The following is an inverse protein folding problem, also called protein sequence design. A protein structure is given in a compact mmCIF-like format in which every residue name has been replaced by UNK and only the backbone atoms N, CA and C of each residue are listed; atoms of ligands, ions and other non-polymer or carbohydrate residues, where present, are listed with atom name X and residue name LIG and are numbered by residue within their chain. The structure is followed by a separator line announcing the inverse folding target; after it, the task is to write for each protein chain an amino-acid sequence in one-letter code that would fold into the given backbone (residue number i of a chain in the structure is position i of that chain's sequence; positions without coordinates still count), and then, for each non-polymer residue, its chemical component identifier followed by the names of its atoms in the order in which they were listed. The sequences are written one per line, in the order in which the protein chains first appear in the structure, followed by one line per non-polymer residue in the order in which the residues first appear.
data_IF_329882727955
#
_entry.id   IF_329882727955
#
_cell.length_a   1.000
_cell.length_b   1.000
_cell.length_c   1.000
_cell.angle_alpha   90.00
_cell.angle_beta   90.00
_cell.angle_gamma   90.00
#
_symmetry.space_group_name_H-M   'P 1'
#
loop_
_entity.id
_entity.type
_entity.pdbx_description
1 polymer ?
#
# COMPACT_ATOMS: atom_id res chain seq x y z
N UNK A 1 16.85 79.07 64.58
CA UNK A 1 16.31 78.00 64.69
C UNK A 1 16.34 77.52 63.43
N UNK A 2 16.99 76.61 62.80
CA UNK A 2 16.55 76.20 61.19
C UNK A 2 16.46 74.90 61.03
N UNK A 3 15.16 74.39 60.04
CA UNK A 3 14.59 73.26 60.47
C UNK A 3 15.87 72.47 59.19
N UNK A 4 16.07 71.30 59.77
CA UNK A 4 16.53 70.09 58.98
C UNK A 4 16.07 69.13 58.23
N UNK A 5 16.33 69.32 56.80
CA UNK A 5 15.49 68.38 55.77
C UNK A 5 15.38 66.95 55.85
N UNK A 6 15.46 66.12 55.90
CA UNK A 6 15.00 65.03 56.25
C UNK A 6 15.61 64.58 54.48
N UNK A 7 16.75 63.17 54.65
CA UNK A 7 17.36 62.86 53.36
C UNK A 7 16.47 61.58 53.24
N UNK A 8 15.43 61.45 52.21
CA UNK A 8 14.94 60.05 51.83
C UNK A 8 16.46 59.17 51.24
N UNK A 9 16.56 58.08 52.29
CA UNK A 9 17.44 57.26 51.57
C UNK A 9 16.45 56.08 50.78
N UNK A 10 16.69 56.47 49.36
CA UNK A 10 16.52 55.49 48.57
C UNK A 10 17.18 54.33 48.77
N UNK A 11 16.92 53.37 49.56
CA UNK A 11 17.68 51.77 49.23
C UNK A 11 17.20 50.92 47.92
N UNK A 12 18.42 51.20 46.72
CA UNK A 12 18.67 50.37 46.24
C UNK A 12 18.18 49.01 46.40
N UNK A 13 17.27 48.51 45.39
CA UNK A 13 16.44 46.98 45.68
C UNK A 13 18.14 46.11 46.05
N UNK A 14 18.21 45.56 46.95
CA UNK A 14 18.91 44.14 47.02
C UNK A 14 19.27 43.01 46.74
N UNK A 15 20.39 43.25 45.77
CA UNK A 15 20.02 42.29 44.74
C UNK A 15 20.33 40.83 44.82
N UNK A 16 18.91 39.88 44.70
CA UNK A 16 18.23 38.63 44.94
C UNK A 16 19.39 37.90 44.18
N UNK A 17 20.45 37.79 44.23
CA UNK A 17 21.50 37.00 43.29
C UNK A 17 21.53 35.17 43.93
N UNK A 18 20.79 35.06 45.22
CA UNK A 18 20.70 34.20 45.72
C UNK A 18 19.32 32.60 45.05
N UNK A 19 18.30 33.58 44.87
CA UNK A 19 16.72 33.11 44.15
C UNK A 19 17.10 33.06 42.78
N UNK A 20 17.72 34.07 42.06
CA UNK A 20 18.07 33.72 40.11
C UNK A 20 18.64 32.47 40.34
N UNK A 21 19.97 32.06 40.96
CA UNK A 21 20.57 30.70 40.97
C UNK A 21 19.70 29.84 40.46
N UNK A 22 18.84 29.45 42.11
CA UNK A 22 17.64 28.64 42.11
C UNK A 22 16.99 28.30 40.42
N UNK A 23 16.43 29.64 40.11
CA UNK A 23 15.13 29.54 39.12
C UNK A 23 15.95 29.22 37.73
N UNK A 24 17.69 29.68 37.73
CA UNK A 24 18.51 29.51 36.80
C UNK A 24 18.75 28.08 36.23
N UNK A 25 19.30 27.24 37.92
CA UNK A 25 18.85 25.81 37.66
C UNK A 25 17.77 24.99 37.28
N UNK A 26 16.99 25.13 37.78
CA UNK A 26 15.82 24.66 37.33
C UNK A 26 14.87 24.74 35.84
N UNK A 27 15.23 26.02 35.19
CA UNK A 27 15.07 25.95 34.26
C UNK A 27 15.78 25.64 33.22
N UNK A 28 17.32 25.43 33.56
CA UNK A 28 18.29 24.70 32.90
C UNK A 28 18.00 23.21 32.57
N UNK A 29 17.36 22.53 33.87
CA UNK A 29 17.19 20.98 34.34
C UNK A 29 15.74 20.76 33.34
N UNK A 30 15.10 22.19 33.65
CA UNK A 30 13.94 22.02 33.04
C UNK A 30 14.22 21.54 31.11
N UNK A 31 14.98 22.12 30.65
CA UNK A 31 15.00 22.16 29.21
C UNK A 31 15.88 21.26 28.91
N UNK A 32 16.86 20.55 29.60
CA UNK A 32 17.32 19.43 29.52
C UNK A 32 16.56 17.88 29.51
N UNK A 33 15.94 17.83 30.39
CA UNK A 33 15.06 17.01 30.39
C UNK A 33 13.94 16.99 29.06
N UNK A 34 13.43 18.08 28.97
CA UNK A 34 12.65 18.20 27.77
C UNK A 34 13.48 18.09 26.16
N UNK A 35 14.90 18.03 26.27
CA UNK A 35 15.62 17.46 24.92
C UNK A 35 15.80 16.27 25.07
N UNK A 36 15.98 15.83 26.34
CA UNK A 36 15.99 14.34 26.19
C UNK A 36 15.30 13.82 26.27
N UNK A 37 13.74 13.86 26.18
CA UNK A 37 12.25 13.23 25.90
C UNK A 37 12.34 13.39 24.47
N UNK A 38 12.83 14.52 23.55
CA UNK A 38 12.98 14.68 22.22
C UNK A 38 13.89 13.99 21.64
N UNK A 39 14.78 13.70 22.00
CA UNK A 39 15.72 12.44 21.72
C UNK A 39 15.03 11.25 21.49
N UNK A 40 14.24 10.73 22.28
CA UNK A 40 14.12 9.25 22.62
C UNK A 40 13.20 9.23 22.10
N UNK A 41 11.90 10.18 21.67
CA UNK A 41 10.57 10.47 20.69
C UNK A 41 11.37 10.59 19.50
N UNK A 42 12.30 11.21 18.95
CA UNK A 42 12.79 11.20 17.81
C UNK A 42 13.09 9.59 17.08
N UNK A 43 14.25 8.67 18.26
CA UNK A 43 14.82 7.37 17.75
C UNK A 43 13.55 6.52 18.29
N UNK A 44 12.23 6.63 18.48
CA UNK A 44 10.58 5.85 18.60
C UNK A 44 10.25 6.02 17.56
N UNK A 45 9.83 7.26 16.76
CA UNK A 45 9.65 7.42 15.33
C UNK A 45 10.60 6.74 14.30
N UNK A 46 12.05 6.81 14.14
CA UNK A 46 12.14 6.57 13.42
C UNK A 46 12.47 4.95 13.25
N UNK A 47 12.40 4.20 14.74
CA UNK A 47 12.59 2.66 14.78
C UNK A 47 11.13 2.51 14.37
N UNK A 48 9.98 3.38 14.61
CA UNK A 48 8.43 2.96 14.12
C UNK A 48 8.99 2.90 12.53
N UNK A 49 9.16 3.60 11.87
CA UNK A 49 9.14 4.21 10.53
C UNK A 49 9.73 2.81 10.37
N UNK A 50 11.08 2.93 10.20
CA UNK A 50 11.83 1.30 9.94
C UNK A 50 10.85 0.01 9.93
N UNK A 51 10.23 -0.47 11.32
CA UNK A 51 9.66 -1.42 11.45
C UNK A 51 8.49 -1.14 10.54
N UNK A 52 7.95 -0.70 10.00
CA UNK A 52 6.79 -0.68 9.49
C UNK A 52 7.14 -0.55 8.01
N UNK A 53 8.14 -0.70 7.12
CA UNK A 53 8.88 -0.63 6.14
C UNK A 53 9.12 -1.97 5.74
N UNK A 54 9.90 -2.52 6.90
CA UNK A 54 9.97 -4.19 7.00
C UNK A 54 8.99 -4.91 7.02
N UNK A 55 7.93 -4.89 8.03
CA UNK A 55 6.90 -5.35 7.91
C UNK A 55 6.15 -5.41 6.77
N UNK A 56 6.03 -4.25 5.98
CA UNK A 56 5.24 -3.92 4.65
C UNK A 56 5.96 -5.01 3.45
N UNK A 57 7.17 -4.58 3.53
CA UNK A 57 8.30 -5.85 2.59
C UNK A 57 8.42 -7.28 3.08
N UNK A 58 7.91 -7.33 4.46
CA UNK A 58 7.85 -8.79 4.79
C UNK A 58 6.26 -9.42 4.29
N UNK A 59 5.27 -8.32 4.45
CA UNK A 59 4.23 -9.04 4.09
C UNK A 59 3.57 -9.12 2.60
N UNK A 60 4.26 -8.54 2.00
CA UNK A 60 4.41 -8.48 0.14
C UNK A 60 5.18 -9.69 -0.30
N UNK A 61 6.47 -10.26 0.34
CA UNK A 61 7.24 -11.50 0.40
C UNK A 61 6.64 -12.71 0.86
N UNK A 62 5.52 -12.46 1.56
CA UNK A 62 4.93 -13.21 1.92
C UNK A 62 3.34 -13.77 1.09
N UNK A 63 3.36 -12.25 0.86
CA UNK A 63 1.76 -13.09 -0.07
C UNK A 63 2.18 -13.12 -1.62
N UNK A 64 3.34 -13.10 -1.76
CA UNK A 64 3.96 -13.52 -3.03
C UNK A 64 4.30 -14.77 -2.93
N UNK A 65 4.85 -15.20 -2.13
CA UNK A 65 5.06 -16.69 -2.14
C UNK A 65 3.69 -17.40 -1.89
N UNK A 66 2.92 -16.91 -1.19
CA UNK A 66 1.96 -18.08 -1.05
C UNK A 66 1.02 -17.82 -2.42
N UNK A 67 0.97 -16.99 -3.45
CA UNK A 67 0.30 -16.93 -4.65
C UNK A 67 0.46 -17.66 -5.14
N UNK A 68 2.36 -18.53 -5.31
CA UNK A 68 3.05 -19.62 -6.42
C UNK A 68 2.20 -21.12 -5.54
N UNK A 69 1.48 -21.04 -4.58
CA UNK A 69 0.73 -22.07 -3.73
C UNK A 69 -1.21 -22.00 -4.12
N UNK A 70 -1.36 -21.57 -4.62
CA UNK A 70 -2.58 -21.00 -5.15
C UNK A 70 -3.07 -22.57 -5.89
N UNK A 71 -4.05 -23.00 -5.29
CA UNK A 71 -5.17 -24.16 -6.26
C UNK A 71 -4.20 -25.71 -5.81
N UNK A 72 -3.07 -25.18 -5.03
CA UNK A 72 -2.18 -26.25 -4.73
C UNK A 72 -2.62 -26.95 -3.16
N UNK A 73 -0.95 -27.21 -2.75
CA UNK A 73 -1.17 -27.08 -1.26
C UNK A 73 -0.83 -26.16 -0.49
N UNK A 74 -2.26 -25.76 0.39
CA UNK A 74 -1.83 -24.18 0.87
C UNK A 74 -1.56 -24.09 2.03
N UNK A 75 -1.12 -26.00 2.68
CA UNK A 75 -0.49 -25.78 4.19
C UNK A 75 1.22 -25.96 3.95
N UNK A 76 1.41 -26.08 2.49
CA UNK A 76 2.86 -26.04 2.09
C UNK A 76 3.15 -24.71 2.02
N UNK A 77 2.09 -24.09 1.35
CA UNK A 77 2.28 -22.60 0.96
C UNK A 77 2.12 -21.18 2.13
N UNK A 78 1.43 -21.62 3.05
CA UNK A 78 1.32 -20.96 4.20
C UNK A 78 2.83 -21.09 5.11
N UNK A 79 3.56 -22.62 4.98
CA UNK A 79 4.74 -22.45 5.64
C UNK A 79 5.96 -21.91 5.02
N UNK A 80 6.15 -21.89 3.67
CA UNK A 80 6.95 -21.45 2.59
C UNK A 80 6.32 -20.02 2.75
N UNK A 81 5.61 -19.06 2.99
CA UNK A 81 5.66 -17.85 3.46
C UNK A 81 5.22 -17.28 4.92
N UNK A 82 5.54 -17.90 5.49
CA UNK A 82 6.05 -17.68 6.87
C UNK A 82 7.57 -17.82 6.81
N UNK A 83 8.43 -18.62 6.08
CA UNK A 83 9.74 -18.45 6.13
C UNK A 83 10.22 -17.16 5.12
N UNK A 84 9.55 -16.95 3.99
CA UNK A 84 10.00 -15.91 3.01
C UNK A 84 9.54 -14.28 3.89
N UNK A 85 8.59 -14.59 5.00
CA UNK A 85 8.43 -13.18 5.64
C UNK A 85 9.41 -12.95 6.92
N UNK A 86 9.91 -14.12 7.47
CA UNK A 86 10.96 -14.20 8.51
C UNK A 86 12.39 -14.01 7.59
N UNK A 87 12.67 -14.32 6.54
CA UNK A 87 13.98 -13.81 5.94
C UNK A 87 14.00 -12.61 5.12
N UNK A 88 13.23 -11.73 5.27
CA UNK A 88 12.46 -10.54 4.76
C UNK A 88 13.00 -9.99 5.89
N UNK A 89 12.26 -10.27 6.46
CA UNK A 89 11.96 -9.20 8.04
C UNK A 89 13.85 -9.11 8.68
N UNK A 90 14.72 -10.32 8.52
CA UNK A 90 15.38 -10.08 8.92
C UNK A 90 16.64 -9.41 8.42
N UNK A 91 16.64 -10.18 6.38
CA UNK A 91 17.69 -8.93 5.99
C UNK A 91 17.45 -7.19 5.86
N UNK A 92 15.95 -7.13 6.00
CA UNK A 92 15.37 -5.74 6.41
C UNK A 92 16.25 -5.50 7.91
N UNK A 93 16.28 -6.14 8.88
CA UNK A 93 17.29 -5.96 9.97
C UNK A 93 18.67 -5.46 9.78
N UNK A 94 19.51 -6.88 8.98
CA UNK A 94 20.93 -6.80 8.61
C UNK A 94 20.83 -5.76 7.64
N UNK A 95 20.04 -4.60 7.34
CA UNK A 95 20.33 -3.74 6.17
C UNK A 95 21.30 -2.45 7.31
N UNK A 96 21.82 -1.62 6.60
CA UNK A 96 23.04 -0.86 7.03
C UNK A 96 21.78 0.44 7.69
N UNK A 97 22.20 0.90 9.51
CA UNK A 97 20.90 1.70 9.77
C UNK A 97 19.76 0.94 10.88
N UNK A 98 19.89 -0.21 10.27
CA UNK A 98 18.48 -1.25 11.12
C UNK A 98 18.63 -2.22 12.11
N UNK A 99 20.14 -1.79 12.45
CA UNK A 99 20.51 -2.73 13.58
C UNK A 99 19.92 -2.94 14.90
N UNK A 100 19.15 -2.08 15.27
CA UNK A 100 17.97 -1.88 15.87
C UNK A 100 16.82 -2.92 16.09
N UNK A 101 16.34 -3.43 14.77
CA UNK A 101 15.68 -4.37 14.37
C UNK A 101 15.98 -5.45 14.64
N UNK A 102 17.22 -5.83 15.19
CA UNK A 102 17.34 -7.34 14.94
C UNK A 102 16.63 -8.26 15.91
N UNK A 103 15.88 -9.15 15.79
CA UNK A 103 15.49 -10.14 16.12
C UNK A 103 13.75 -9.64 16.15
N UNK A 104 13.63 -9.31 15.14
CA UNK A 104 12.06 -8.68 14.91
C UNK A 104 11.39 -9.86 14.36
N UNK A 105 11.61 -10.76 13.45
CA UNK A 105 11.55 -11.98 13.37
C UNK A 105 10.84 -12.83 14.35
N UNK A 106 11.22 -13.01 15.30
CA UNK A 106 10.89 -13.75 16.42
C UNK A 106 9.41 -12.83 17.03
N UNK A 107 9.40 -12.28 17.14
CA UNK A 107 7.83 -11.43 17.29
C UNK A 107 7.10 -11.50 16.34
N UNK A 108 7.59 -11.20 15.22
CA UNK A 108 6.26 -11.14 14.05
C UNK A 108 5.12 -12.44 14.14
N UNK A 109 4.04 -12.07 13.96
CA UNK A 109 3.48 -12.75 14.24
C UNK A 109 2.37 -12.56 12.61
N UNK A 110 2.39 -13.99 11.90
CA UNK A 110 2.04 -14.14 10.43
C UNK A 110 0.77 -14.80 10.59
N UNK A 111 0.07 -14.18 9.26
CA UNK A 111 -1.18 -14.33 9.42
C UNK A 111 -2.18 -14.49 8.20
N UNK A 112 -2.86 -15.58 7.63
CA UNK A 112 -3.73 -15.64 6.54
C UNK A 112 -5.05 -15.10 6.50
N UNK A 113 -5.82 -14.84 5.24
CA UNK A 113 -7.19 -14.29 4.82
C UNK A 113 -7.42 -14.84 3.35
N UNK A 114 -8.50 -15.25 3.53
CA UNK A 114 -9.28 -15.47 1.95
C UNK A 114 -9.63 -13.37 1.22
N UNK A 115 -9.48 -12.74 2.57
CA UNK A 115 -9.91 -11.58 2.20
C UNK A 115 -9.04 -10.28 2.78
N UNK A 116 -8.97 -9.11 2.40
CA UNK A 116 -7.91 -7.91 2.79
C UNK A 116 -8.75 -7.73 4.04
N UNK A 117 -9.91 -8.20 4.34
CA UNK A 117 -10.50 -7.41 5.83
C UNK A 117 -10.92 -8.92 6.68
N UNK A 118 -10.36 -9.74 6.69
CA UNK A 118 -10.34 -10.69 7.17
C UNK A 118 -11.34 -11.85 7.29
N UNK A 119 -11.39 -12.82 7.82
CA UNK A 119 -10.89 -13.13 9.72
C UNK A 119 -9.09 -13.96 9.17
N UNK A 120 -8.29 -13.23 9.70
CA UNK A 120 -7.53 -13.64 9.86
C UNK A 120 -6.63 -14.87 10.56
N UNK A 121 -6.10 -15.80 10.45
CA UNK A 121 -6.07 -17.27 11.39
C UNK A 121 -4.52 -17.16 10.69
N UNK A 122 -3.62 -18.28 11.98
CA UNK A 122 -2.90 -18.62 11.91
C UNK A 122 -1.94 -19.57 10.40
N UNK A 123 -3.26 -20.39 10.55
CA UNK A 123 -3.23 -21.67 9.37
C UNK A 123 -3.95 -20.83 7.88
N UNK A 124 -3.03 -20.71 6.89
CA UNK A 124 -3.60 -21.16 5.69
C UNK A 124 -5.10 -21.70 5.09
N UNK A 125 -6.08 -21.27 4.91
CA UNK A 125 -7.40 -21.53 4.27
C UNK A 125 -7.36 -22.34 3.05
N UNK A 126 -8.05 -23.09 2.40
CA UNK A 126 -7.84 -23.52 0.56
C UNK A 126 -7.95 -22.01 -0.12
N UNK A 127 -8.46 -21.08 0.54
CA UNK A 127 -8.73 -20.26 -0.08
C UNK A 127 -8.11 -18.46 -0.10
N UNK A 128 -6.81 -18.94 1.09
CA UNK A 128 -6.12 -18.36 1.57
C UNK A 128 -5.16 -17.53 0.35
N UNK A 129 -5.52 -16.03 0.54
CA UNK A 129 -4.68 -14.49 -0.66
C UNK A 129 -4.04 -14.17 -0.12
N UNK A 130 -4.00 -14.09 1.31
CA UNK A 130 -3.96 -12.58 1.56
C UNK A 130 -2.85 -12.85 2.98
N UNK A 131 -1.73 -12.15 3.04
CA UNK A 131 -0.78 -12.63 4.37
C UNK A 131 -0.46 -11.18 5.29
N UNK A 132 -1.35 -11.63 6.25
CA UNK A 132 -0.53 -10.27 7.37
C UNK A 132 0.34 -10.70 8.44
N UNK A 133 1.33 -9.80 8.17
CA UNK A 133 2.48 -9.60 9.43
C UNK A 133 2.15 -8.63 10.59
N UNK A 134 2.15 -8.68 11.62
CA UNK A 134 1.65 -7.69 12.76
C UNK A 134 2.92 -8.33 14.09
N UNK A 135 3.82 -7.05 14.59
CA UNK A 135 4.87 -7.13 15.48
C UNK A 135 4.09 -5.98 16.25
N UNK A 136 3.25 -7.05 17.15
CA UNK A 136 2.76 -5.74 18.32
C UNK A 136 3.37 -5.23 19.01
N UNK A 137 4.50 -5.69 19.71
CA UNK A 137 5.23 -5.32 20.91
C UNK A 137 6.78 -5.72 20.23
N UNK A 138 7.40 -4.22 20.05
CA UNK A 138 8.32 -4.08 19.77
C UNK A 138 9.66 -3.47 20.52
N UNK A 139 10.16 -4.16 21.51
CA UNK A 139 11.01 -2.97 22.88
C UNK A 139 12.41 -2.22 22.14
N UNK A 140 12.57 -0.68 22.36
CA UNK A 140 13.87 -0.03 21.96
C UNK A 140 14.00 0.02 23.24
N UNK A 141 15.17 0.80 23.13
CA UNK A 141 16.35 0.98 24.11
C UNK A 141 16.03 2.42 24.42
N UNK A 142 15.52 2.61 25.82
CA UNK A 142 14.99 3.89 26.18
C UNK A 142 16.42 4.66 27.07
N UNK A 143 17.24 5.56 26.39
CA UNK A 143 18.10 6.32 26.75
C UNK A 143 17.85 7.83 27.95
N UNK A 144 16.63 8.43 27.83
CA UNK A 144 16.27 8.55 28.96
C UNK A 144 15.11 8.20 29.39
N UNK A 145 14.20 7.72 28.77
CA UNK A 145 12.85 7.05 29.15
C UNK A 145 13.16 6.79 30.44
N UNK A 146 13.74 6.01 31.02
CA UNK A 146 14.02 6.15 32.56
C UNK A 146 13.58 7.49 33.52
N UNK A 147 14.02 8.56 33.05
CA UNK A 147 13.59 9.62 33.72
C UNK A 147 12.14 9.23 33.91
N UNK A 148 11.31 9.68 33.08
CA UNK A 148 9.88 9.19 33.07
C UNK A 148 9.33 8.01 34.37
N UNK A 149 9.89 7.55 34.69
CA UNK A 149 9.81 6.04 35.75
C UNK A 149 10.66 7.35 36.86
N UNK A 150 10.75 8.05 37.10
CA UNK A 150 10.93 9.01 38.45
C UNK A 150 9.65 10.03 38.59
N UNK A 151 9.00 9.97 37.51
CA UNK A 151 7.24 11.08 37.85
C UNK A 151 6.24 10.09 37.86
N UNK A 152 6.59 8.42 37.47
CA UNK A 152 5.06 7.77 37.63
C UNK A 152 5.65 6.30 37.43
N UNK A 153 5.03 5.52 36.67
CA UNK A 153 5.32 4.22 36.48
C UNK A 153 4.97 4.44 34.81
N UNK A 154 5.45 5.01 33.71
CA UNK A 154 5.84 5.06 32.58
C UNK A 154 5.51 3.80 32.28
N UNK A 155 4.75 3.52 30.63
CA UNK A 155 4.36 1.99 29.78
C UNK A 155 6.17 2.52 29.41
N UNK A 156 6.45 1.00 28.99
CA UNK A 156 7.62 0.51 28.06
C UNK A 156 8.05 1.51 27.30
N UNK A 157 8.95 1.58 26.46
CA UNK A 157 9.41 2.28 24.91
C UNK A 157 8.94 1.06 24.16
N UNK A 158 8.12 0.82 23.73
CA UNK A 158 8.19 -0.14 22.48
C UNK A 158 7.13 0.75 21.28
N UNK A 159 7.21 -0.13 20.36
CA UNK A 159 6.53 0.29 19.09
C UNK A 159 6.31 -0.94 18.21
N UNK A 160 5.10 -0.54 18.00
CA UNK A 160 3.96 -1.73 17.19
C UNK A 160 3.64 -1.25 15.28
N UNK A 161 4.07 -2.55 14.43
CA UNK A 161 3.48 -2.37 13.09
C UNK A 161 2.70 -3.20 12.74
N UNK A 162 2.28 -3.66 11.41
CA UNK A 162 1.31 -4.29 10.98
C UNK A 162 1.10 -4.36 9.33
N UNK A 163 1.13 -4.99 8.31
CA UNK A 163 1.11 -4.83 7.27
C UNK A 163 0.12 -6.05 6.64
N UNK A 164 -0.46 -5.73 5.98
CA UNK A 164 -1.09 -6.60 4.84
C UNK A 164 -1.07 -6.64 3.27
N UNK A 165 -0.27 -7.49 2.43
CA UNK A 165 -0.22 -7.90 1.51
C UNK A 165 -1.07 -9.21 1.27
N UNK A 166 -1.51 -8.67 -0.70
CA UNK A 166 -2.37 -9.91 -1.55
C UNK A 166 -1.97 -10.54 -2.39
N UNK A 167 -2.09 -11.15 -3.38
CA UNK A 167 -1.55 -11.38 -4.74
C UNK A 167 -1.14 -9.82 -5.51
N UNK A 168 0.12 -10.27 -6.15
CA UNK A 168 0.42 -9.13 -7.10
C UNK A 168 1.11 -9.46 -8.52
N UNK A 169 0.70 -9.10 -9.33
CA UNK A 169 0.83 -9.78 -10.78
C UNK A 169 2.53 -9.27 -10.94
N UNK A 170 3.18 -10.23 -10.96
CA UNK A 170 4.88 -9.72 -10.64
C UNK A 170 5.80 -9.76 -12.27
N UNK A 171 4.85 -9.97 -13.23
CA UNK A 171 6.03 -9.48 -14.58
C UNK A 171 4.71 -8.47 -15.35
N UNK A 172 5.34 -7.65 -15.15
CA UNK A 172 4.51 -6.93 -16.54
C UNK A 172 4.34 -6.85 -17.84
N UNK A 173 4.42 -7.71 -18.18
CA UNK A 173 4.18 -8.65 -19.40
C UNK A 173 2.87 -9.66 -19.58
N UNK A 174 2.42 -8.96 -19.34
CA UNK A 174 0.78 -9.44 -19.63
C UNK A 174 -0.46 -7.97 -19.29
N UNK A 175 0.04 -7.11 -20.30
CA UNK A 175 -0.84 -5.99 -20.32
C UNK A 175 -2.21 -6.09 -20.99
N UNK A 176 -3.18 -5.99 -20.96
CA UNK A 176 -4.50 -5.91 -21.40
C UNK A 176 -4.04 -4.60 -22.29
N UNK A 177 -4.51 -4.79 -23.62
CA UNK A 177 -4.23 -3.37 -24.80
C UNK A 177 -4.81 -2.86 -24.46
N UNK A 178 -5.52 -1.66 -23.42
CA UNK A 178 -5.82 -0.26 -23.37
C UNK A 178 -4.92 0.59 -23.49
N UNK A 179 -5.39 1.82 -23.39
CA UNK A 179 -4.68 2.91 -23.07
C UNK A 179 -5.83 3.88 -22.60
N UNK A 180 -5.34 5.17 -21.50
CA UNK A 180 -5.84 5.25 -20.76
C UNK A 180 -4.54 7.08 -21.31
N UNK A 181 -5.92 7.95 -21.66
CA UNK A 181 -5.40 9.53 -21.76
C UNK A 181 -5.17 10.03 -20.09
N UNK A 182 -3.49 10.87 -19.77
CA UNK A 182 -3.61 11.01 -18.63
C UNK A 182 -3.17 12.74 -19.16
N UNK A 183 -3.43 13.56 -18.45
CA UNK A 183 -3.02 15.15 -18.33
C UNK A 183 -1.72 14.98 -17.90
N UNK A 184 -0.34 15.52 -18.84
CA UNK A 184 0.38 15.92 -18.16
C UNK A 184 1.12 16.83 -17.61
N UNK A 185 1.36 17.08 -15.94
CA UNK A 185 1.41 18.37 -15.31
C UNK A 185 0.47 18.29 -14.03
N UNK A 186 -0.80 17.32 -14.21
CA UNK A 186 -1.32 17.21 -13.24
C UNK A 186 -1.24 15.96 -12.26
N UNK A 187 -1.48 16.46 -10.55
CA UNK A 187 -1.79 15.01 -9.72
C UNK A 187 -2.55 14.17 -10.36
N UNK A 188 -1.41 13.23 -10.04
CA UNK A 188 -2.41 11.59 -10.76
C UNK A 188 -2.35 11.71 -12.21
N UNK A 189 -1.96 12.68 -13.16
CA UNK A 189 -2.12 13.18 -14.56
C UNK A 189 -3.72 13.04 -14.81
N UNK A 190 -4.64 13.96 -13.86
CA UNK A 190 -5.65 14.23 -13.76
C UNK A 190 -6.70 13.38 -13.51
N UNK A 191 -6.22 12.20 -13.09
CA UNK A 191 -7.61 11.12 -12.05
C UNK A 191 -7.41 11.52 -10.86
N UNK A 192 -9.00 11.18 -10.07
CA UNK A 192 -9.26 10.96 -8.80
C UNK A 192 -9.25 9.79 -8.46
N UNK A 193 -9.18 9.44 -7.76
CA UNK A 193 -8.96 7.79 -6.57
C UNK A 193 -10.46 7.77 -6.22
N UNK A 194 -11.06 6.98 -7.13
CA UNK A 194 -12.43 6.10 -6.74
C UNK A 194 -13.62 7.01 -7.47
N UNK A 195 -13.06 7.69 -8.69
CA UNK A 195 -13.73 7.99 -9.68
C UNK A 195 -13.89 6.77 -11.06
N UNK A 196 -14.81 6.94 -11.70
CA UNK A 196 -15.11 5.49 -12.30
C UNK A 196 -14.46 6.22 -13.37
N UNK A 197 -14.00 5.27 -14.65
CA UNK A 197 -13.15 6.08 -16.01
C UNK A 197 -13.71 5.08 -17.20
N UNK A 198 -13.59 5.37 -18.47
CA UNK A 198 -14.27 4.62 -19.61
C UNK A 198 -13.09 3.84 -20.00
N UNK A 199 -12.55 2.97 -19.44
CA UNK A 199 -11.21 2.50 -20.49
C UNK A 199 -11.79 1.48 -21.83
N UNK A 200 -12.88 2.23 -22.13
CA UNK A 200 -13.49 1.65 -23.74
C UNK A 200 -14.35 2.45 -24.01
N UNK A 201 -14.94 3.53 -25.19
CA UNK A 201 -15.76 3.92 -25.69
C UNK A 201 -16.40 2.93 -26.21
N UNK A 202 -17.28 2.66 -27.11
CA UNK A 202 -18.47 1.88 -27.94
C UNK A 202 -18.65 3.15 -29.27
N UNK A 203 -18.67 3.93 -29.10
CA UNK A 203 -18.76 4.98 -30.75
C UNK A 203 -18.92 5.94 -30.29
N UNK A 204 -18.27 7.05 -31.43
CA UNK A 204 -17.90 8.01 -31.42
C UNK A 204 -19.05 9.59 -30.80
N UNK A 205 -19.03 9.24 -29.66
CA UNK A 205 -19.25 9.79 -28.20
C UNK A 205 -18.04 10.70 -27.56
N UNK A 206 -17.71 11.25 -28.83
CA UNK A 206 -16.22 12.03 -28.09
C UNK A 206 -15.46 12.99 -26.71
N UNK A 207 -14.31 12.33 -26.41
CA UNK A 207 -13.40 13.41 -25.80
C UNK A 207 -12.22 12.16 -25.68
N UNK A 208 -11.23 12.92 -27.30
CA UNK A 208 -9.74 12.55 -27.28
C UNK A 208 -9.13 11.55 -27.03
N UNK A 209 -9.36 10.13 -28.49
CA UNK A 209 -9.13 9.67 -29.19
C UNK A 209 -9.58 9.65 -30.21
N UNK A 210 -8.95 9.82 -32.26
CA UNK A 210 -10.04 10.58 -32.90
C UNK A 210 -10.25 9.05 -33.73
N UNK A 211 -10.75 9.36 -35.11
CA UNK A 211 -11.96 8.86 -35.52
C UNK A 211 -11.53 7.35 -36.05
N UNK A 212 -12.17 6.63 -35.20
CA UNK A 212 -11.75 4.99 -35.43
C UNK A 212 -10.90 4.19 -34.36
N UNK A 213 -10.62 4.58 -33.39
CA UNK A 213 -9.87 4.71 -32.39
C UNK A 213 -10.47 4.70 -31.33
N UNK A 214 -10.69 3.47 -30.50
CA UNK A 214 -11.85 2.85 -29.25
C UNK A 214 -10.57 2.66 -27.85
N UNK A 215 -10.02 3.64 -27.75
CA UNK A 215 -8.91 3.38 -26.59
C UNK A 215 -8.06 2.06 -26.53
N UNK A 216 -8.27 0.84 -27.60
CA UNK A 216 -7.14 -0.12 -27.87
C UNK A 216 -5.84 -0.07 -28.60
N UNK A 217 -5.06 -0.72 -28.03
CA UNK A 217 -3.77 -0.70 -29.22
C UNK A 217 -3.25 -1.92 -29.45
N UNK A 218 -2.94 -1.82 -31.01
CA UNK A 218 -2.68 -2.86 -31.35
C UNK A 218 -1.35 -3.59 -31.56
N UNK A 219 -1.55 -4.66 -31.07
CA UNK A 219 -0.47 -5.45 -30.76
C UNK A 219 -0.89 -6.61 -31.78
N UNK A 220 -1.33 -7.23 -33.17
CA UNK A 220 -1.30 -8.36 -34.08
C UNK A 220 -2.52 -8.20 -34.65
N UNK A 221 -3.27 -9.94 -34.80
CA UNK A 221 -4.03 -10.26 -35.47
C UNK A 221 -5.36 -9.70 -35.87
N UNK A 222 -5.53 -8.49 -35.43
CA UNK A 222 -7.19 -7.95 -35.25
C UNK A 222 -7.75 -8.16 -34.34
N UNK A 223 -9.10 -8.51 -33.94
CA UNK A 223 -9.96 -8.56 -33.01
C UNK A 223 -9.79 -9.56 -31.78
N UNK A 224 -9.32 -10.95 -32.62
CA UNK A 224 -8.87 -12.02 -31.90
C UNK A 224 -7.47 -11.62 -30.67
N UNK A 225 -6.65 -11.26 -31.36
CA UNK A 225 -5.26 -10.58 -30.21
C UNK A 225 -5.97 -9.92 -29.20
N UNK A 226 -6.45 -9.09 -29.57
CA UNK A 226 -7.43 -8.40 -28.49
C UNK A 226 -8.10 -8.44 -27.36
N UNK A 227 -8.92 -9.86 -27.36
CA UNK A 227 -9.67 -10.58 -26.53
C UNK A 227 -8.80 -11.78 -25.81
N UNK A 228 -7.73 -12.39 -26.86
CA UNK A 228 -6.57 -13.45 -25.99
C UNK A 228 -5.75 -12.23 -24.99
N UNK A 229 -5.37 -11.05 -25.56
CA UNK A 229 -4.58 -10.34 -24.16
C UNK A 229 -5.20 -9.89 -23.27
N UNK A 230 -6.82 -9.27 -23.41
CA UNK A 230 -7.90 -9.28 -22.08
C UNK A 230 -7.78 -10.35 -21.55
N UNK A 231 -7.65 -11.47 -22.12
CA UNK A 231 -7.94 -12.33 -21.08
C UNK A 231 -6.68 -12.64 -20.32
N UNK A 232 -5.73 -12.15 -20.46
CA UNK A 232 -4.32 -12.35 -20.12
C UNK A 232 -3.67 -13.56 -20.42
N UNK A 233 -4.09 -13.88 -21.86
CA UNK A 233 -3.19 -15.40 -22.51
C UNK A 233 -2.22 -15.01 -23.16
N UNK A 234 -1.56 -13.56 -22.90
CA UNK A 234 -0.66 -13.16 -24.20
C UNK A 234 0.32 -12.79 -23.30
N UNK A 235 1.98 -12.89 -24.07
CA UNK A 235 3.35 -12.08 -23.11
C UNK A 235 3.32 -10.89 -23.77
N UNK A 236 2.81 -9.50 -23.04
CA UNK A 236 3.65 -8.06 -23.90
C UNK A 236 3.93 -7.47 -22.99
N UNK A 237 5.80 -6.95 -23.60
CA UNK A 237 6.33 -6.07 -22.50
C UNK A 237 7.04 -4.69 -23.92
N UNK A 238 5.88 -4.48 -23.97
CA UNK A 238 6.58 -2.96 -24.41
C UNK A 238 7.81 -2.20 -23.38
N UNK A 239 8.28 -1.58 -23.78
CA UNK A 239 9.49 -0.89 -23.41
C UNK A 239 8.92 0.90 -23.19
N UNK A 240 9.38 1.27 -21.90
CA UNK A 240 9.14 2.47 -22.35
C UNK A 240 10.02 3.29 -23.46
N UNK A 241 9.27 4.27 -24.14
CA UNK A 241 9.53 5.10 -25.03
C UNK A 241 9.57 4.42 -26.61
N UNK A 242 8.96 2.83 -26.57
CA UNK A 242 8.56 2.41 -27.69
C UNK A 242 6.76 3.05 -28.07
N UNK A 243 7.21 3.04 -29.21
CA UNK A 243 5.68 3.23 -30.66
C UNK A 243 4.79 2.36 -30.32
N UNK A 244 3.44 2.22 -29.65
CA UNK A 244 2.67 1.61 -30.02
C UNK A 244 1.58 2.06 -30.68
N UNK A 245 1.18 1.05 -31.88
CA UNK A 245 -0.29 1.36 -32.59
C UNK A 245 -1.39 1.66 -32.34
N UNK A 246 -2.26 2.26 -32.14
CA UNK A 246 -3.52 2.22 -32.21
C UNK A 246 -4.19 0.99 -32.55
N UNK A 247 -5.50 0.68 -32.11
CA UNK A 247 -6.26 -0.52 -33.15
C UNK A 247 -7.39 0.12 -33.81
N UNK A 248 -7.71 0.25 -35.21
CA UNK A 248 -8.89 0.56 -35.23
C UNK A 248 -9.81 -0.34 -35.27
N UNK A 249 -10.70 0.09 -35.17
CA UNK A 249 -12.24 -0.96 -34.99
C UNK A 249 -12.43 -1.11 -33.24
N UNK A 250 -13.96 -1.78 -33.25
CA UNK A 250 -14.63 -1.11 -31.93
C UNK A 250 -13.95 -2.82 -30.95
N UNK A 251 -14.28 -3.66 -32.26
CA UNK A 251 -13.89 -4.98 -31.02
C UNK A 251 -14.66 -5.22 -29.98
N UNK A 252 -16.02 -5.10 -29.76
CA UNK A 252 -16.77 -4.75 -28.81
C UNK A 252 -16.63 -6.59 -27.89
N UNK A 253 -17.38 -7.44 -28.74
CA UNK A 253 -17.73 -8.61 -28.78
C UNK A 253 -16.05 -9.66 -28.23
N UNK A 254 -15.13 -9.05 -29.16
CA UNK A 254 -13.60 -9.74 -28.42
C UNK A 254 -13.07 -9.28 -27.15
N UNK A 255 -13.32 -8.18 -26.90
CA UNK A 255 -12.66 -7.17 -25.56
C UNK A 255 -13.32 -7.55 -24.24
N UNK A 256 -14.51 -7.31 -24.61
CA UNK A 256 -15.52 -8.01 -23.01
C UNK A 256 -15.79 -9.28 -22.82
N UNK A 257 -15.71 -10.40 -23.86
CA UNK A 257 -15.12 -11.55 -23.74
C UNK A 257 -13.91 -12.39 -23.14
N UNK A 258 -13.01 -11.77 -23.58
CA UNK A 258 -11.55 -11.97 -22.97
C UNK A 258 -11.58 -11.47 -21.69
N UNK A 259 -12.27 -10.19 -21.63
CA UNK A 259 -12.06 -9.75 -20.20
C UNK A 259 -12.67 -10.25 -18.73
N UNK A 260 -13.93 -10.89 -19.54
CA UNK A 260 -14.87 -11.59 -18.69
C UNK A 260 -14.54 -12.71 -18.06
N UNK A 261 -13.05 -13.34 -19.07
CA UNK A 261 -12.22 -14.54 -18.38
C UNK A 261 -11.59 -14.43 -16.87
N UNK A 262 -11.05 -12.85 -16.74
CA UNK A 262 -10.70 -12.77 -15.65
C UNK A 262 -11.24 -13.05 -14.37
N UNK A 263 -13.19 -12.81 -14.21
CA UNK A 263 -13.68 -12.79 -13.61
C UNK A 263 -14.08 -14.27 -13.65
N UNK A 264 -13.69 -14.96 -14.56
CA UNK A 264 -14.07 -16.73 -13.91
C UNK A 264 -15.67 -17.12 -14.93
N UNK A 265 -15.98 -15.80 -15.94
CA UNK A 265 -17.21 -15.72 -17.05
C UNK A 265 -16.64 -16.11 -18.72
N UNK A 266 -16.61 -17.30 -18.82
CA UNK A 266 -16.35 -17.80 -19.90
C UNK A 266 -17.26 -18.15 -21.41
N UNK A 267 -16.86 -17.30 -22.71
CA UNK A 267 -17.79 -17.65 -23.58
C UNK A 267 -16.79 -17.12 -24.89
N UNK A 268 -17.39 -17.73 -26.13
CA UNK A 268 -16.53 -17.61 -26.83
C UNK A 268 -15.18 -18.40 -28.10
N UNK A 269 -15.46 -19.07 -27.29
CA UNK A 269 -14.17 -20.61 -27.28
C UNK A 269 -13.12 -20.21 -26.14
N UNK A 270 -13.16 -19.44 -25.23
CA UNK A 270 -12.41 -19.24 -23.76
C UNK A 270 -12.29 -20.38 -23.19
N UNK A 271 -11.78 -20.75 -22.01
CA UNK A 271 -11.77 -21.95 -21.20
C UNK A 271 -11.16 -21.60 -19.86
N UNK A 272 -11.06 -22.23 -18.68
CA UNK A 272 -10.43 -21.66 -17.84
C UNK A 272 -8.74 -22.08 -17.88
N UNK A 273 -9.16 -23.74 -18.41
CA UNK A 273 -7.43 -24.53 -18.41
C UNK A 273 -6.55 -23.10 -19.42
N UNK A 274 -6.82 -22.70 -20.75
CA UNK A 274 -5.85 -21.60 -20.88
C UNK A 274 -6.02 -20.45 -20.27
N UNK A 275 -7.06 -19.83 -20.01
CA UNK A 275 -7.35 -18.74 -19.96
C UNK A 275 -7.46 -18.14 -18.02
N UNK A 276 -6.89 -18.97 -17.17
CA UNK A 276 -7.49 -18.95 -15.62
C UNK A 276 -7.75 -17.32 -15.14
N UNK A 277 -8.78 -17.61 -14.22
CA UNK A 277 -9.34 -16.30 -13.68
C UNK A 277 -8.15 -15.75 -13.17
N UNK A 278 -8.69 -14.70 -12.83
CA UNK A 278 -7.81 -13.74 -11.66
C UNK A 278 -7.63 -14.22 -9.65
N UNK A 279 -7.23 -13.96 -9.57
CA UNK A 279 -7.14 -14.44 -7.91
C UNK A 279 -8.09 -13.48 -7.21
N UNK A 280 -8.27 -12.33 -7.93
CA UNK A 280 -9.99 -11.85 -6.99
C UNK A 280 -10.65 -11.17 -8.08
N UNK A 281 -11.72 -12.24 -7.63
CA UNK A 281 -12.72 -11.60 -9.09
C UNK A 281 -14.21 -11.16 -8.31
N UNK A 282 -14.42 -11.16 -6.89
CA UNK A 282 -15.59 -9.61 -6.55
C UNK A 282 -15.61 -9.03 -6.98
N UNK A 283 -16.95 -8.57 -7.51
CA UNK A 283 -17.10 -7.26 -8.27
C UNK A 283 -18.70 -6.93 -7.90
N UNK A 284 -18.65 -5.47 -8.06
CA UNK A 284 -20.18 -5.07 -8.09
C UNK A 284 -20.60 -4.92 -9.20
N UNK A 285 -22.06 -4.92 -9.74
CA UNK A 285 -22.75 -5.10 -10.60
C UNK A 285 -23.24 -3.27 -10.61
N UNK A 286 -22.56 -2.36 -11.57
CA UNK A 286 -23.43 -1.29 -11.76
C UNK A 286 -24.34 -1.57 -13.30
N UNK A 287 -25.29 -1.74 -12.98
CA UNK A 287 -26.32 -2.85 -14.32
C UNK A 287 -26.08 -2.69 -15.57
N UNK A 288 -26.48 -3.09 -16.57
CA UNK A 288 -26.93 -2.88 -17.83
C UNK A 288 -27.79 -4.20 -18.71
N UNK A 289 -27.97 -3.51 -19.62
CA UNK A 289 -29.09 -4.67 -20.57
C UNK A 289 -27.99 -5.70 -21.72
N UNK A 290 -27.85 -6.72 -20.93
CA UNK A 290 -27.24 -7.76 -22.17
C UNK A 290 -26.91 -8.87 -21.39
N UNK A 291 -27.10 -9.65 -21.72
CA UNK A 291 -27.25 -11.54 -21.00
C UNK A 291 -25.75 -11.72 -19.92
N UNK A 292 -26.29 -11.82 -18.54
CA UNK A 292 -25.32 -13.01 -17.76
C UNK A 292 -23.82 -12.81 -17.93
N UNK A 293 -23.05 -12.23 -16.94
CA UNK A 293 -21.76 -12.01 -17.18
C UNK A 293 -21.23 -10.86 -16.16
N UNK A 294 -19.95 -10.66 -15.73
CA UNK A 294 -19.38 -10.08 -14.70
C UNK A 294 -18.98 -8.56 -15.23
N UNK A 295 -19.58 -8.45 -16.57
CA UNK A 295 -19.06 -7.66 -17.10
C UNK A 295 -20.14 -7.45 -18.33
N UNK A 296 -21.29 -5.54 -18.28
CA UNK A 296 -22.03 -5.75 -19.26
C UNK A 296 -21.76 -4.55 -20.00
N UNK A 297 -22.44 -4.36 -21.03
CA UNK A 297 -22.52 -3.07 -21.51
C UNK A 297 -23.89 -1.94 -20.96
N UNK A 298 -23.51 -0.98 -20.95
CA UNK A 298 -24.49 0.38 -20.56
C UNK A 298 -25.62 -0.13 -21.84
N UNK A 299 -26.70 0.42 -21.48
CA UNK A 299 -28.17 0.32 -21.97
C UNK A 299 -28.18 0.79 -23.15
N UNK A 300 -27.03 1.57 -23.80
CA UNK A 300 -27.41 2.41 -24.94
C UNK A 300 -25.83 1.76 -25.88
N UNK A 301 -25.19 0.78 -25.18
CA UNK A 301 -24.05 -0.29 -26.00
C UNK A 301 -23.18 0.34 -25.86
N UNK A 302 -22.93 1.58 -25.33
CA UNK A 302 -22.07 2.83 -25.62
C UNK A 302 -20.53 2.58 -24.85
N UNK A 303 -20.95 2.19 -23.46
CA UNK A 303 -19.65 1.91 -22.52
C UNK A 303 -20.00 0.84 -21.48
N UNK A 304 -18.56 0.58 -21.09
CA UNK A 304 -18.03 -0.71 -20.79
C UNK A 304 -17.93 0.17 -19.53
N UNK A 305 -19.12 -0.99 -18.26
CA UNK A 305 -19.44 -0.73 -16.87
C UNK A 305 -18.46 -1.60 -15.81
N UNK A 306 -18.02 -1.28 -15.69
CA UNK A 306 -17.18 -2.25 -14.23
C UNK A 306 -17.60 -1.06 -13.01
N UNK A 307 -18.29 -1.91 -11.71
CA UNK A 307 -18.12 -1.86 -10.57
C UNK A 307 -17.87 -2.47 -9.77
#
# INVERSE_FOLDING_TARGET
MSPRKPRRSTALPQRQRGAAIVLIVIALVSILLMSALALDGGHMLVNKTRLQSAVDAAALSGAKTLSEYVGGDMSAGASAAQAAVTLTLDLNAAASGNAELAGVSDLALVTFSASVYGPFATSAGSDARYVRVAVPDFPLAGFFWGVLQMFGNPADKAVAAIATAGPSPTSPCELAPVMVCGEPGQANFGFDFGALQVLKSASHNDANIGPGNFQLLDFGSGGKTVGDLMAGGGTLCPQIGENVQTKPGNTVGPSVKGLNTRFGDYSGGYDADDYPPDLVTDHGQEGGTGNSGSFSLADDGSTILFG
#
